data_IF_016687282154
#
_entry.id   IF_016687282154
#
_cell.length_a   1.000
_cell.length_b   1.000
_cell.length_c   1.000
_cell.angle_alpha   90.00
_cell.angle_beta   90.00
_cell.angle_gamma   90.00
#
_symmetry.space_group_name_H-M   'P 1'
#
loop_
_entity.id
_entity.type
_entity.pdbx_description
1 polymer ?
#
# COMPACT_ATOMS: atom_id res chain seq x y z
N UNK A 1 12.51 -16.17 6.77
CA UNK A 1 11.86 -16.72 5.50
C UNK A 1 11.80 -18.43 5.81
N UNK A 2 12.50 -18.89 7.43
CA UNK A 2 11.83 -20.09 7.97
C UNK A 2 10.53 -20.21 8.22
N UNK A 3 10.23 -19.30 9.31
CA UNK A 3 8.92 -18.76 9.52
C UNK A 3 8.13 -18.56 9.20
N UNK A 4 8.19 -17.69 7.84
CA UNK A 4 7.39 -17.57 6.74
C UNK A 4 6.80 -18.31 5.66
N UNK A 5 7.26 -19.46 5.75
CA UNK A 5 6.97 -21.06 5.31
C UNK A 5 5.44 -21.43 6.10
N UNK A 6 5.28 -21.00 7.25
CA UNK A 6 4.02 -21.57 8.06
C UNK A 6 2.56 -19.92 8.15
N UNK A 7 3.15 -19.22 7.28
CA UNK A 7 2.19 -17.84 7.10
C UNK A 7 1.39 -18.17 5.67
N UNK A 8 0.05 -17.18 5.64
CA UNK A 8 -0.46 -17.41 4.52
C UNK A 8 -0.31 -16.26 3.61
N UNK A 9 0.25 -15.30 4.36
CA UNK A 9 0.44 -13.98 3.34
C UNK A 9 1.81 -13.45 4.46
N UNK A 10 2.13 -12.18 3.89
CA UNK A 10 3.22 -11.32 4.33
C UNK A 10 2.92 -9.79 4.23
N UNK A 11 2.94 -9.28 5.09
CA UNK A 11 3.06 -7.88 5.52
C UNK A 11 4.61 -7.32 5.58
N UNK A 12 4.90 -6.07 5.02
CA UNK A 12 6.37 -5.57 5.31
C UNK A 12 5.85 -3.86 4.89
N UNK A 13 6.58 -3.35 5.96
CA UNK A 13 6.18 -1.67 5.72
C UNK A 13 6.26 -1.30 6.80
N UNK A 14 5.20 -1.81 7.85
CA UNK A 14 5.07 -0.72 8.90
C UNK A 14 6.07 -1.14 10.00
N UNK A 15 6.35 0.46 10.51
CA UNK A 15 7.23 0.08 11.64
C UNK A 15 8.85 0.24 10.98
N UNK A 16 8.93 0.08 9.90
CA UNK A 16 10.42 -0.27 8.78
C UNK A 16 11.19 1.09 8.71
N UNK A 17 10.61 2.16 8.61
CA UNK A 17 10.57 3.78 8.46
C UNK A 17 10.06 3.95 7.27
N UNK A 18 10.28 5.44 6.99
CA UNK A 18 9.54 6.27 5.52
C UNK A 18 11.00 6.97 5.22
N UNK A 19 10.78 7.13 4.34
CA UNK A 19 11.57 8.78 3.25
C UNK A 19 11.01 10.01 4.13
N UNK A 20 11.27 10.53 4.49
CA UNK A 20 11.41 12.18 5.21
C UNK A 20 10.56 13.12 4.15
N UNK A 21 9.20 13.86 4.05
CA UNK A 21 9.27 14.81 2.92
C UNK A 21 10.31 15.17 2.33
N UNK A 22 10.20 15.22 0.56
CA UNK A 22 11.26 16.09 0.17
C UNK A 22 12.10 14.79 -0.14
N UNK A 23 12.15 13.61 0.73
CA UNK A 23 13.82 12.91 0.31
C UNK A 23 13.61 11.60 -1.32
N UNK A 24 14.31 11.59 -1.82
CA UNK A 24 14.33 10.27 -3.06
C UNK A 24 15.29 9.77 -2.70
N UNK A 25 16.17 10.16 -2.17
CA UNK A 25 16.74 9.14 -1.80
C UNK A 25 17.09 8.29 -0.52
N UNK A 26 17.06 6.86 -0.56
CA UNK A 26 17.11 6.07 0.95
C UNK A 26 18.50 6.28 1.24
N UNK A 27 18.76 6.29 2.91
CA UNK A 27 20.29 6.11 3.12
C UNK A 27 20.38 4.54 3.15
N UNK A 28 21.66 3.98 3.89
CA UNK A 28 22.92 2.80 4.38
C UNK A 28 21.47 1.93 5.08
N UNK A 29 21.14 2.63 6.12
CA UNK A 29 20.27 1.94 6.83
C UNK A 29 18.98 1.32 6.34
N UNK A 30 18.23 2.03 5.58
CA UNK A 30 16.97 1.89 4.83
C UNK A 30 17.23 1.43 3.59
N UNK A 31 18.78 1.23 3.11
CA UNK A 31 18.82 0.23 1.94
C UNK A 31 18.99 -1.03 2.46
N UNK A 32 19.77 -1.81 3.55
CA UNK A 32 19.83 -2.87 4.14
C UNK A 32 18.26 -3.46 4.28
N UNK A 33 17.29 -2.51 4.52
CA UNK A 33 16.09 -3.06 5.16
C UNK A 33 15.58 -3.75 3.74
N UNK A 34 15.53 -2.21 2.91
CA UNK A 34 15.20 -2.75 1.43
C UNK A 34 15.44 -4.07 0.91
N UNK A 35 16.61 -3.99 1.05
CA UNK A 35 17.27 -5.64 0.15
C UNK A 35 16.77 -6.68 0.89
N UNK A 36 16.90 -6.42 2.36
CA UNK A 36 15.57 -7.76 3.28
C UNK A 36 14.29 -8.13 2.79
N UNK A 37 13.77 -6.74 2.43
CA UNK A 37 12.42 -6.68 1.51
C UNK A 37 12.33 -7.64 0.35
N UNK A 38 13.34 -7.35 -0.80
CA UNK A 38 14.20 -7.76 -2.07
C UNK A 38 13.80 -9.44 -1.84
N UNK A 39 14.54 -9.91 -0.79
CA UNK A 39 15.16 -11.50 -0.22
C UNK A 39 13.76 -11.74 0.17
N UNK A 40 13.07 -11.69 0.65
CA UNK A 40 11.99 -11.91 1.11
C UNK A 40 10.84 -12.31 0.40
N UNK A 41 10.51 -11.25 -0.77
CA UNK A 41 9.94 -11.38 -1.86
C UNK A 41 10.37 -12.18 -3.00
N UNK A 42 11.62 -12.66 -3.06
CA UNK A 42 12.25 -13.47 -3.92
C UNK A 42 12.30 -14.78 -3.26
N UNK A 43 11.70 -15.58 -1.84
CA UNK A 43 12.32 -16.38 -1.37
C UNK A 43 10.70 -17.21 -0.88
N UNK A 44 9.73 -16.30 -0.31
CA UNK A 44 8.51 -16.47 -0.04
C UNK A 44 7.26 -17.26 -0.85
N UNK A 45 6.94 -16.45 -1.88
CA UNK A 45 6.42 -16.29 -2.65
C UNK A 45 4.54 -16.49 -2.37
N UNK A 46 4.42 -16.13 -1.11
CA UNK A 46 3.48 -15.44 -0.57
C UNK A 46 2.81 -14.34 -1.08
N UNK A 47 1.30 -13.93 -1.08
CA UNK A 47 0.64 -12.98 -1.17
C UNK A 47 1.72 -11.55 -0.29
N UNK A 48 1.44 -10.97 -1.25
CA UNK A 48 2.55 -9.81 -0.03
C UNK A 48 1.33 -8.78 -0.40
N UNK A 49 1.84 -7.65 0.90
CA UNK A 49 1.29 -6.03 0.93
C UNK A 49 2.70 -5.18 1.13
N UNK A 50 2.95 -4.33 0.37
CA UNK A 50 4.28 -3.71 0.84
C UNK A 50 3.68 -2.15 1.00
N UNK A 51 4.13 -1.71 1.87
CA UNK A 51 3.89 -0.23 2.34
C UNK A 51 5.16 0.50 2.85
N UNK A 52 5.13 1.84 2.68
CA UNK A 52 6.27 2.26 3.13
C UNK A 52 7.37 2.46 2.35
N UNK A 53 8.33 2.19 3.67
CA UNK A 53 9.80 1.71 2.71
C UNK A 53 9.85 0.15 1.87
N UNK A 54 9.26 -0.60 2.34
CA UNK A 54 8.75 -1.55 1.42
C UNK A 54 8.63 -1.77 0.21
N UNK A 55 8.03 -0.46 0.02
CA UNK A 55 7.58 -0.30 -1.78
C UNK A 55 8.73 -0.10 -2.37
N UNK A 56 10.08 0.26 -1.98
CA UNK A 56 10.80 0.62 -2.84
C UNK A 56 11.92 -0.82 -3.22
N UNK A 57 11.50 -2.17 -2.45
CA UNK A 57 11.71 -3.34 -3.17
C UNK A 57 11.55 -3.40 -4.44
N UNK A 58 10.36 -3.13 -4.77
CA UNK A 58 9.62 -3.43 -6.02
C UNK A 58 10.80 -2.67 -6.73
N UNK A 59 12.26 -1.28 -6.96
CA UNK A 59 12.71 -1.03 -7.78
C UNK A 59 13.63 -1.71 -7.86
N UNK A 60 14.26 -2.31 -6.94
CA UNK A 60 15.12 -3.33 -6.58
C UNK A 60 15.02 -4.71 -7.28
N UNK A 61 13.99 -5.50 -7.73
CA UNK A 61 13.03 -6.41 -7.93
C UNK A 61 14.05 -6.41 -9.16
N UNK A 62 14.70 -7.52 -9.92
CA UNK A 62 15.25 -8.22 -10.91
C UNK A 62 14.14 -8.44 -12.30
N UNK A 63 13.12 -9.08 -11.77
CA UNK A 63 12.27 -9.97 -12.83
C UNK A 63 10.74 -9.47 -12.04
N UNK A 64 10.07 -8.93 -13.09
CA UNK A 64 8.76 -9.17 -13.18
C UNK A 64 8.08 -9.76 -14.40
N UNK A 65 7.05 -10.24 -14.33
CA UNK A 65 6.03 -10.62 -12.94
C UNK A 65 6.69 -10.70 -11.88
N UNK A 66 6.58 -10.85 -10.55
CA UNK A 66 6.75 -11.97 -9.66
C UNK A 66 5.72 -12.86 -9.42
N UNK A 67 6.09 -13.64 -9.35
CA UNK A 67 5.48 -14.64 -9.27
C UNK A 67 4.32 -15.08 -7.92
N UNK A 68 4.34 -13.89 -7.00
CA UNK A 68 3.16 -14.64 -6.19
C UNK A 68 2.41 -12.49 -6.20
N UNK A 69 1.06 -12.63 -5.68
CA UNK A 69 0.11 -11.99 -5.65
C UNK A 69 0.39 -10.55 -4.53
N UNK A 70 0.87 -9.21 -5.40
CA UNK A 70 1.66 -8.26 -4.73
C UNK A 70 0.13 -7.01 -4.72
N UNK A 71 0.40 -6.33 -3.49
CA UNK A 71 -0.56 -5.17 -3.12
C UNK A 71 0.80 -4.19 -2.77
N UNK A 72 0.51 -2.97 -3.59
CA UNK A 72 1.42 -1.76 -2.96
C UNK A 72 0.34 -0.94 -2.33
N UNK A 73 0.67 -0.18 -1.37
CA UNK A 73 0.22 0.68 -0.62
C UNK A 73 0.30 2.20 -0.71
N UNK A 74 0.76 2.66 -1.77
CA UNK A 74 1.83 3.90 -1.60
C UNK A 74 0.93 5.37 -1.02
N UNK A 75 1.25 6.45 -0.65
CA UNK A 75 1.07 7.57 -0.73
C UNK A 75 1.07 8.53 -2.30
N UNK A 76 1.27 9.71 -1.96
CA UNK A 76 1.43 10.37 -3.43
C UNK A 76 2.98 10.28 -3.54
N UNK A 77 4.15 10.25 -2.06
CA UNK A 77 5.16 10.73 -2.18
C UNK A 77 5.53 9.37 -3.00
N UNK A 78 5.88 8.45 -1.99
CA UNK A 78 5.95 6.87 -2.27
C UNK A 78 6.02 6.98 -3.68
N UNK A 79 4.60 6.94 -4.07
CA UNK A 79 4.32 6.59 -5.88
C UNK A 79 5.42 7.04 -6.64
N UNK A 80 5.22 8.83 -6.22
CA UNK A 80 5.93 9.56 -7.15
C UNK A 80 7.44 8.90 -7.18
N UNK A 81 8.01 8.33 -6.11
CA UNK A 81 9.48 7.97 -6.10
C UNK A 81 9.38 6.43 -6.61
N UNK A 82 8.45 5.87 -6.76
CA UNK A 82 7.78 4.01 -7.63
C UNK A 82 8.52 5.03 -9.05
N UNK A 83 7.80 5.36 -9.64
CA UNK A 83 8.04 6.21 -10.90
C UNK A 83 8.98 6.74 -11.57
N UNK A 84 9.88 7.28 -10.64
CA UNK A 84 10.78 8.23 -10.74
C UNK A 84 10.93 9.51 -11.30
N UNK A 85 9.17 10.06 -11.09
CA UNK A 85 8.65 11.52 -11.48
C UNK A 85 7.87 11.71 -10.41
N UNK A 86 8.27 13.60 -10.45
CA UNK A 86 7.12 13.98 -9.28
C UNK A 86 6.26 13.92 -9.95
N UNK A 87 4.69 13.33 -9.58
CA UNK A 87 3.44 13.21 -10.22
C UNK A 87 2.62 13.30 -9.03
N UNK A 88 1.85 14.17 -8.94
CA UNK A 88 0.06 14.02 -7.84
C UNK A 88 -1.01 13.48 -8.77
N UNK A 89 -1.14 12.39 -8.72
CA UNK A 89 -2.15 11.63 -9.13
C UNK A 89 -3.74 12.25 -8.33
N UNK A 90 -4.70 12.98 -9.28
CA UNK A 90 -5.91 13.25 -8.55
C UNK A 90 -6.91 12.12 -9.18
N UNK A 91 -7.86 11.95 -8.79
CA UNK A 91 -9.33 11.29 -9.55
C UNK A 91 -9.84 12.14 -10.18
N UNK A 92 -9.83 13.43 -10.51
CA UNK A 92 -10.44 14.12 -11.46
C UNK A 92 -9.92 14.82 -12.34
N UNK A 93 -7.88 14.01 -12.84
CA UNK A 93 -7.36 14.05 -13.38
C UNK A 93 -7.10 12.76 -14.36
N UNK A 94 -7.68 12.46 -15.77
CA UNK A 94 -7.71 11.28 -16.13
C UNK A 94 -6.24 10.77 -16.94
N UNK A 95 -5.39 11.91 -17.11
CA UNK A 95 -4.05 11.83 -17.23
C UNK A 95 -3.26 10.53 -16.14
N UNK A 96 -3.21 11.48 -15.08
CA UNK A 96 -3.03 10.54 -14.00
C UNK A 96 -3.65 9.42 -13.51
N UNK A 97 -4.90 9.00 -13.67
CA UNK A 97 -5.64 8.02 -13.58
C UNK A 97 -4.59 6.77 -14.64
N UNK A 98 -5.03 7.20 -15.78
CA UNK A 98 -4.47 6.39 -16.83
C UNK A 98 -2.72 6.39 -16.64
N UNK A 99 -2.00 7.26 -15.94
CA UNK A 99 -0.31 6.57 -15.53
C UNK A 99 -1.05 5.98 -13.61
N UNK A 100 -1.58 6.11 -13.04
CA UNK A 100 -1.91 4.79 -12.28
C UNK A 100 -1.87 3.24 -12.88
N UNK A 101 -3.04 3.50 -13.65
CA UNK A 101 -3.38 2.25 -14.58
C UNK A 101 -2.00 1.77 -15.16
N UNK A 102 -1.64 2.18 -16.01
CA UNK A 102 -0.35 1.73 -16.86
C UNK A 102 0.87 1.13 -16.07
N UNK A 103 0.95 1.80 -14.40
CA UNK A 103 2.45 1.44 -13.68
C UNK A 103 2.06 0.25 -13.18
N UNK A 104 0.57 0.02 -12.80
CA UNK A 104 -0.28 -1.14 -12.59
C UNK A 104 -0.09 -2.42 -13.15
N UNK A 105 -0.40 -2.15 -13.78
CA UNK A 105 -0.59 -3.39 -15.09
C UNK A 105 1.28 -3.53 -15.48
N UNK A 106 1.90 -2.74 -15.73
CA UNK A 106 3.17 -2.81 -16.30
C UNK A 106 4.13 -3.62 -15.31
N UNK A 107 3.92 -3.35 -14.18
CA UNK A 107 4.45 -3.80 -12.95
C UNK A 107 3.93 -5.67 -12.50
N UNK A 108 2.69 -5.62 -13.35
CA UNK A 108 1.63 -6.66 -12.60
C UNK A 108 1.22 -7.10 -11.28
N UNK A 109 0.73 -6.12 -10.78
CA UNK A 109 0.97 -5.11 -9.33
C UNK A 109 -0.88 -4.61 -8.83
N UNK A 110 -1.70 -4.93 -8.23
CA UNK A 110 -2.52 -4.34 -7.09
C UNK A 110 -2.05 -3.03 -6.70
N UNK A 111 -2.43 -1.54 -6.78
CA UNK A 111 -2.14 -0.69 -6.09
C UNK A 111 -3.35 0.43 -5.71
N UNK A 112 -2.90 0.14 -4.34
CA UNK A 112 -4.32 1.40 -3.50
C UNK A 112 -2.98 2.94 -3.14
N UNK A 113 -3.34 3.44 -4.30
CA UNK A 113 -2.43 5.24 -4.00
C UNK A 113 -3.30 5.63 -2.69
N UNK A 114 -2.87 6.06 -1.77
CA UNK A 114 -3.65 6.43 -0.74
C UNK A 114 -3.99 7.75 -0.92
N UNK A 115 -4.87 8.73 -0.66
CA UNK A 115 -5.11 9.73 -1.02
C UNK A 115 -6.68 10.65 -0.03
N UNK A 116 -7.08 11.55 0.14
CA UNK A 116 -8.40 11.98 0.41
C UNK A 116 -9.78 11.21 -0.64
N UNK A 117 -9.49 10.49 -1.64
CA UNK A 117 -9.69 9.88 -2.49
C UNK A 117 -9.44 8.80 -2.65
N UNK A 118 -9.17 7.74 -2.26
CA UNK A 118 -7.84 6.10 -2.42
C UNK A 118 -8.29 5.78 -4.05
N UNK A 119 -7.07 5.62 -5.24
CA UNK A 119 -7.45 5.04 -6.33
C UNK A 119 -6.56 3.13 -5.78
N UNK A 120 -7.65 2.78 -6.47
CA UNK A 120 -7.27 1.16 -6.30
C UNK A 120 -7.14 0.88 -7.59
N UNK A 121 -5.84 0.83 -8.35
CA UNK A 121 -5.76 0.02 -9.54
C UNK A 121 -5.45 -1.20 -9.71
N UNK A 122 -6.07 -2.17 -10.76
CA UNK A 122 -5.64 -3.85 -10.96
C UNK A 122 -4.24 -3.71 -11.78
N UNK A 123 -3.61 -4.99 -11.55
CA UNK A 123 -2.84 -5.26 -12.71
C UNK A 123 -3.62 -6.08 -13.59
N UNK A 124 -4.80 -5.50 -14.06
CA UNK A 124 -5.42 -6.32 -15.21
C UNK A 124 -6.18 -4.75 -15.69
N UNK A 125 -5.63 -4.08 -15.13
CA UNK A 125 -6.52 -2.29 -15.92
C UNK A 125 -7.73 -1.93 -15.21
N UNK A 126 -8.49 -2.37 -14.46
CA UNK A 126 -9.46 -1.73 -13.80
C UNK A 126 -8.71 -0.76 -12.68
N UNK A 127 -9.42 0.52 -12.14
CA UNK A 127 -9.14 1.86 -11.71
C UNK A 127 -10.67 1.70 -10.75
N UNK A 128 -10.73 1.64 -9.52
CA UNK A 128 -11.84 1.67 -8.69
C UNK A 128 -11.10 3.40 -7.83
N UNK A 129 -12.56 3.90 -7.28
CA UNK A 129 -11.95 4.84 -6.17
C UNK A 129 -13.04 4.66 -5.02
N UNK A 130 -12.34 4.85 -3.88
CA UNK A 130 -12.92 4.90 -2.40
C UNK A 130 -13.16 6.21 -1.85
N UNK A 131 -14.22 6.38 -1.45
CA UNK A 131 -13.85 8.16 -0.85
C UNK A 131 -14.41 8.08 0.33
N UNK A 132 -14.80 6.82 0.89
CA UNK A 132 -15.30 6.43 2.36
C UNK A 132 -13.59 6.96 2.98
N UNK A 133 -13.71 7.39 4.69
CA UNK A 133 -12.77 8.25 5.49
C UNK A 133 -12.92 9.66 5.88
N UNK A 134 -11.95 10.11 6.55
CA UNK A 134 -12.38 11.65 6.57
C UNK A 134 -10.75 12.55 7.09
N UNK A 135 -11.12 13.32 6.84
CA UNK A 135 -9.82 14.80 7.19
C UNK A 135 -9.25 14.51 8.52
N UNK A 136 -9.65 13.35 9.79
CA UNK A 136 -9.51 13.02 10.57
C UNK A 136 -8.34 11.84 10.81
N UNK A 137 -8.35 11.07 9.63
CA UNK A 137 -7.95 10.28 9.38
C UNK A 137 -6.33 10.56 8.87
N UNK A 138 -6.16 11.24 8.90
CA UNK A 138 -4.79 11.73 8.50
C UNK A 138 -3.75 11.88 9.64
N UNK A 139 -3.68 10.89 10.22
CA UNK A 139 -3.11 10.56 11.48
C UNK A 139 -1.85 9.86 11.18
N UNK A 140 -0.73 9.11 11.66
CA UNK A 140 0.12 8.41 11.48
C UNK A 140 -0.61 7.10 12.45
N UNK A 141 0.04 6.02 11.69
CA UNK A 141 -0.90 4.62 11.78
C UNK A 141 -2.26 4.25 11.25
N UNK A 142 -2.96 4.87 10.68
CA UNK A 142 -3.89 4.64 9.76
C UNK A 142 -3.81 4.22 8.71
N UNK A 143 -2.52 4.21 7.85
CA UNK A 143 -1.95 3.48 7.12
C UNK A 143 -1.95 2.55 7.45
N UNK A 144 -1.76 1.80 8.76
CA UNK A 144 -0.91 0.68 9.08
C UNK A 144 -2.24 -0.32 9.52
N UNK A 145 -3.57 0.51 9.85
CA UNK A 145 -4.35 -0.52 10.37
C UNK A 145 -5.03 -0.65 8.62
N UNK A 146 -5.18 -0.02 7.46
CA UNK A 146 -5.84 -0.45 6.25
C UNK A 146 -4.73 -1.38 5.76
N UNK A 147 -3.35 -1.44 5.87
CA UNK A 147 -2.48 -2.44 5.55
C UNK A 147 -2.26 -3.51 6.28
N UNK A 148 -2.76 -3.91 7.38
CA UNK A 148 -3.48 -5.23 8.19
C UNK A 148 -4.79 -5.17 8.04
N UNK A 149 -5.61 -4.99 7.80
CA UNK A 149 -7.04 -5.46 6.82
C UNK A 149 -6.42 -6.23 5.57
N UNK A 150 -5.69 -5.39 4.83
CA UNK A 150 -5.34 -6.02 3.57
C UNK A 150 -4.72 -7.36 3.43
N UNK A 151 -3.72 -7.35 4.32
CA UNK A 151 -2.96 -8.73 4.81
C UNK A 151 -3.81 -9.69 5.22
N UNK A 152 -4.84 -9.22 6.32
CA UNK A 152 -5.61 -10.49 6.55
C UNK A 152 -6.73 -10.83 5.84
N UNK A 153 -7.21 -10.53 4.55
CA UNK A 153 -7.92 -10.55 4.13
C UNK A 153 -6.79 -11.53 2.77
N UNK A 154 -5.99 -11.13 2.61
CA UNK A 154 -4.70 -11.86 1.76
C UNK A 154 -4.76 -13.22 2.26
N UNK A 155 -4.22 -13.28 3.68
CA UNK A 155 -4.22 -14.28 4.68
C UNK A 155 -5.09 -15.80 4.25
N UNK A 156 -6.89 -14.93 4.54
CA UNK A 156 -7.51 -15.86 3.79
C UNK A 156 -7.85 -16.19 2.71
N UNK A 157 -7.02 -16.11 1.34
CA UNK A 157 -6.74 -16.59 0.05
C UNK A 157 -7.86 -15.81 -0.55
N UNK A 158 -8.19 -14.38 -0.45
CA UNK A 158 -8.97 -13.80 -1.42
C UNK A 158 -8.16 -13.10 -2.25
N UNK A 159 -8.57 -12.74 -3.42
CA UNK A 159 -7.70 -11.56 -4.26
C UNK A 159 -7.06 -10.35 -3.77
N UNK A 160 -6.33 -9.93 -4.78
CA UNK A 160 -5.49 -9.11 -3.97
C UNK A 160 -6.20 -7.63 -4.15
N UNK A 161 -6.77 -6.98 -5.26
CA UNK A 161 -7.72 -6.63 -5.84
C UNK A 161 -9.13 -6.41 -5.07
N UNK A 162 -9.67 -7.29 -4.54
CA UNK A 162 -10.38 -7.64 -3.69
C UNK A 162 -10.45 -7.19 -2.31
N UNK A 163 -8.98 -7.09 -1.91
CA UNK A 163 -8.85 -7.24 -0.05
C UNK A 163 -8.23 -5.92 -0.84
N UNK A 164 -7.71 -4.90 -1.77
CA UNK A 164 -7.30 -3.57 -1.72
C UNK A 164 -8.92 -3.45 -1.38
N UNK A 165 -10.09 -3.55 -2.14
CA UNK A 165 -11.28 -2.72 -2.21
C UNK A 165 -11.90 -3.00 -1.26
N UNK A 166 -11.90 -4.12 -0.02
CA UNK A 166 -12.37 -4.32 0.80
C UNK A 166 -11.69 -3.84 2.43
N UNK A 167 -10.24 -3.55 2.09
CA UNK A 167 -9.03 -2.94 3.21
C UNK A 167 -9.60 -1.18 2.98
N UNK A 168 -9.84 -0.17 2.09
CA UNK A 168 -9.85 0.72 1.86
C UNK A 168 -10.99 0.77 2.28
N UNK A 169 -11.76 0.50 1.82
CA UNK A 169 -13.67 0.70 2.21
C UNK A 169 -14.19 0.41 3.58
N UNK A 170 -13.32 -0.94 4.00
CA UNK A 170 -13.86 -1.43 5.53
C UNK A 170 -12.76 -0.07 7.22
N UNK A 171 -11.39 0.58 6.42
CA UNK A 171 -11.06 1.28 7.06
C UNK A 171 -11.27 2.92 7.29
N UNK A 172 -11.74 2.92 6.04
CA UNK A 172 -12.33 4.41 5.65
C UNK A 172 -13.66 4.65 6.56
N UNK A 173 -14.62 3.41 6.58
CA UNK A 173 -16.07 2.97 7.06
C UNK A 173 -15.63 3.57 8.92
N UNK A 174 -14.69 2.71 9.11
CA UNK A 174 -14.47 2.44 10.62
C UNK A 174 -13.83 3.98 11.02
N UNK A 175 -13.11 4.20 10.14
CA UNK A 175 -12.72 5.77 10.50
C UNK A 175 -13.53 7.26 10.77
N UNK A 176 -14.50 6.87 9.52
CA UNK A 176 -16.18 7.75 9.48
C UNK A 176 -16.71 7.31 10.95
N UNK A 177 -16.58 6.24 11.44
CA UNK A 177 -17.45 6.18 12.64
C UNK A 177 -16.76 6.40 14.18
N UNK A 178 -15.22 5.93 13.88
CA UNK A 178 -14.41 6.76 14.60
C UNK A 178 -14.55 8.24 15.33
N UNK A 179 -14.25 8.90 13.87
CA UNK A 179 -14.87 10.81 13.75
C UNK A 179 -15.76 11.02 14.27
N UNK A 180 -17.16 10.43 13.93
CA UNK A 180 -18.25 10.80 15.10
C UNK A 180 -18.28 10.81 16.22
N UNK A 181 -17.29 10.10 17.03
CA UNK A 181 -17.12 10.26 18.54
C UNK A 181 -15.67 11.13 18.55
N UNK A 182 -15.03 11.11 18.09
CA UNK A 182 -13.98 11.35 18.73
C UNK A 182 -13.62 12.78 17.72
N UNK A 183 -13.89 13.08 16.46
CA UNK A 183 -13.69 14.25 15.77
C UNK A 183 -12.11 14.32 15.48
N UNK A 184 -11.55 15.30 15.28
CA UNK A 184 -10.48 15.83 15.14
C UNK A 184 -9.24 14.95 15.91
N UNK A 185 -9.59 14.58 16.88
CA UNK A 185 -9.09 13.97 18.19
C UNK A 185 -9.02 12.56 17.78
N UNK A 186 -9.29 11.81 16.52
CA UNK A 186 -9.07 10.62 16.48
C UNK A 186 -7.61 10.24 16.17
N UNK A 187 -7.51 8.98 16.95
CA UNK A 187 -6.23 8.46 16.60
C UNK A 187 -6.61 6.87 15.75
N UNK A 188 -5.18 6.47 15.36
CA UNK A 188 -5.49 4.96 14.49
C UNK A 188 -5.84 3.67 15.68
N UNK A 189 -5.48 4.04 16.56
CA UNK A 189 -6.40 3.12 17.60
C UNK A 189 -7.53 2.85 17.40
N UNK A 190 -8.44 3.99 17.39
CA UNK A 190 -10.31 3.83 17.24
C UNK A 190 -10.61 3.72 15.95
N UNK A 191 -9.63 3.57 15.19
CA UNK A 191 -10.11 2.84 13.67
C UNK A 191 -10.62 1.31 13.98
N UNK A 192 -9.57 0.98 14.81
CA UNK A 192 -9.55 -0.27 14.89
C UNK A 192 -10.41 -1.20 15.90
N UNK A 193 -11.70 0.00 16.70
CA UNK A 193 -12.14 -0.59 17.71
C UNK A 193 -13.56 -0.32 16.65
#
# INVERSE_FOLDING_TARGET
>A
VEFGKTCDAVLMGPGMGSLGSGAHVIDDSQEKVVDGCVEILNKLRLPTVLDSLAIFALKKVRKFPLEQDVLATPHHNEFSNLVDRDVRVSENDTQSVILLRSIAMDLHLNIVLKGEVDLIASDEGDVVKCRCGNAGMTVGGTGDVLVGIAAGLLAEGNDSFVSARAAAWMCGDAGDRAFKKFGNGLMASDVVE
#
